data_IF_687997551009
#
_entry.id   IF_687997551009
#
_cell.length_a   1.000
_cell.length_b   1.000
_cell.length_c   1.000
_cell.angle_alpha   90.00
_cell.angle_beta   90.00
_cell.angle_gamma   90.00
#
_symmetry.space_group_name_H-M   'P 1'
#
loop_
_entity.id
_entity.type
_entity.pdbx_description
1 polymer ?
#
# COMPACT_ATOMS: atom_id res chain seq x y z
N UNK A 1 -11.16 -3.37 -27.47
CA UNK A 1 -12.92 -3.63 -27.31
C UNK A 1 -13.35 -4.83 -25.71
N UNK A 2 -12.16 -5.74 -26.28
CA UNK A 2 -12.48 -6.84 -25.39
C UNK A 2 -12.02 -6.98 -24.02
N UNK A 3 -10.72 -6.44 -23.62
CA UNK A 3 -10.59 -6.21 -22.26
C UNK A 3 -11.65 -5.17 -21.44
N UNK A 4 -12.24 -4.50 -21.77
CA UNK A 4 -13.10 -3.42 -21.49
C UNK A 4 -14.36 -4.69 -21.20
N UNK A 5 -14.83 -5.32 -22.30
CA UNK A 5 -16.04 -5.78 -21.54
C UNK A 5 -16.32 -7.09 -20.76
N UNK A 6 -14.85 -7.16 -20.76
CA UNK A 6 -14.31 -8.40 -19.76
C UNK A 6 -14.69 -7.93 -17.86
N UNK A 7 -14.08 -6.76 -17.88
CA UNK A 7 -13.70 -6.29 -16.86
C UNK A 7 -15.47 -5.78 -16.80
N UNK A 8 -16.31 -4.78 -17.68
CA UNK A 8 -17.70 -4.96 -17.62
C UNK A 8 -18.47 -6.11 -17.30
N UNK A 9 -18.39 -7.45 -17.37
CA UNK A 9 -18.73 -8.36 -17.50
C UNK A 9 -18.50 -8.67 -15.74
N UNK A 10 -17.13 -8.66 -15.44
CA UNK A 10 -16.55 -9.42 -14.11
C UNK A 10 -16.98 -7.95 -13.02
N UNK A 11 -16.98 -7.13 -12.90
CA UNK A 11 -16.85 -6.07 -11.69
C UNK A 11 -17.90 -5.00 -12.10
N UNK A 12 -18.71 -5.39 -13.09
CA UNK A 12 -19.99 -4.03 -13.73
C UNK A 12 -19.05 -2.73 -14.13
N UNK A 13 -19.83 -1.67 -14.65
CA UNK A 13 -19.08 -0.37 -15.37
C UNK A 13 -18.73 0.46 -14.06
N UNK A 14 -16.83 0.38 -14.25
CA UNK A 14 -16.22 1.62 -13.65
C UNK A 14 -16.02 2.30 -13.93
N UNK A 15 -16.17 3.57 -13.91
CA UNK A 15 -15.74 4.75 -14.46
C UNK A 15 -14.35 5.45 -13.91
N UNK A 16 -14.25 5.91 -12.25
CA UNK A 16 -13.04 5.86 -11.98
C UNK A 16 -12.85 5.37 -10.84
N UNK A 17 -11.60 5.19 -10.38
CA UNK A 17 -11.11 4.31 -8.76
C UNK A 17 -9.95 5.15 -8.14
N UNK A 18 -9.88 5.87 -7.17
CA UNK A 18 -8.87 6.16 -6.49
C UNK A 18 -8.66 6.01 -5.11
N UNK A 19 -7.41 5.47 -4.76
CA UNK A 19 -6.89 5.40 -3.74
C UNK A 19 -5.34 5.52 -2.90
N UNK A 20 -5.28 4.76 -1.98
CA UNK A 20 -3.63 4.56 -1.33
C UNK A 20 -3.39 3.20 -1.49
N UNK A 21 -2.57 2.32 -1.27
CA UNK A 21 -2.06 1.13 -1.65
C UNK A 21 -0.91 1.20 -0.96
N UNK A 22 -0.61 -0.72 -0.06
CA UNK A 22 0.52 -0.73 0.61
C UNK A 22 1.11 -1.72 -0.15
N UNK A 23 1.94 -1.36 -1.23
CA UNK A 23 2.20 -2.47 -1.44
C UNK A 23 3.80 -3.31 -1.34
N UNK A 24 3.55 -4.54 -1.54
CA UNK A 24 4.51 -5.65 -0.73
C UNK A 24 5.97 -5.03 -1.63
N UNK A 25 7.13 -5.04 -0.75
CA UNK A 25 7.94 -4.72 -1.40
C UNK A 25 8.32 -2.97 -1.19
N UNK A 26 7.68 -2.35 -1.14
CA UNK A 26 8.01 -1.01 -1.06
C UNK A 26 7.33 -0.65 0.27
N UNK A 27 7.97 -1.22 1.28
CA UNK A 27 7.14 -0.52 2.76
C UNK A 27 7.39 0.31 3.51
N UNK A 28 8.04 1.19 2.75
CA UNK A 28 8.37 2.87 3.28
C UNK A 28 7.42 3.27 1.80
N UNK A 29 7.04 2.95 1.66
CA UNK A 29 5.81 4.37 0.24
C UNK A 29 4.70 3.85 0.33
N UNK A 30 3.67 5.03 0.16
CA UNK A 30 2.51 4.62 -0.01
C UNK A 30 2.14 4.74 -1.31
N UNK A 31 1.65 3.85 -2.01
CA UNK A 31 0.85 3.72 -3.21
C UNK A 31 -0.23 4.42 -3.89
N UNK A 32 -0.36 5.75 -4.64
CA UNK A 32 -1.45 6.30 -5.16
C UNK A 32 -1.73 5.43 -6.28
N UNK A 33 -2.92 5.04 -6.10
CA UNK A 33 -3.71 4.42 -6.98
C UNK A 33 -4.80 5.73 -7.92
N UNK A 34 -5.07 5.75 -9.21
CA UNK A 34 -6.14 6.41 -9.80
C UNK A 34 -6.37 5.97 -11.09
N UNK A 35 -7.51 6.02 -11.35
CA UNK A 35 -8.43 5.35 -12.72
C UNK A 35 -8.99 6.48 -12.94
N UNK A 36 -8.83 6.32 -14.23
CA UNK A 36 -10.77 7.17 -15.19
C UNK A 36 -10.54 6.41 -16.36
N UNK A 37 -11.37 5.85 -16.84
CA UNK A 37 -11.93 5.40 -17.96
C UNK A 37 -11.05 4.25 -18.57
N UNK A 38 -9.98 4.07 -19.48
CA UNK A 38 -9.13 2.98 -19.85
C UNK A 38 -7.58 3.37 -19.14
N UNK A 39 -7.76 4.57 -18.91
CA UNK A 39 -6.26 5.03 -17.81
C UNK A 39 -6.14 5.15 -16.44
N UNK A 40 -5.23 4.46 -16.04
CA UNK A 40 -4.69 3.93 -15.11
C UNK A 40 -3.39 4.12 -14.91
N UNK A 41 -3.06 4.97 -13.62
CA UNK A 41 -1.72 5.84 -13.00
C UNK A 41 -1.54 5.00 -11.48
N UNK A 42 -0.43 4.58 -11.17
CA UNK A 42 0.33 4.19 -9.77
C UNK A 42 1.39 4.80 -9.34
N UNK A 43 1.18 5.72 -8.63
CA UNK A 43 2.31 6.64 -8.07
C UNK A 43 3.02 6.79 -6.89
N UNK A 44 3.84 7.23 -6.63
CA UNK A 44 4.62 7.30 -5.20
C UNK A 44 3.57 8.43 -4.18
N UNK A 45 2.44 8.28 -3.40
CA UNK A 45 2.15 9.07 -2.80
C UNK A 45 3.03 9.86 -1.42
N UNK A 46 4.39 9.65 -1.37
CA UNK A 46 5.08 9.88 0.01
C UNK A 46 5.70 8.92 0.80
N UNK A 47 5.68 8.63 2.30
CA UNK A 47 6.51 7.63 3.05
C UNK A 47 5.23 7.65 4.02
N UNK A 48 4.87 6.56 4.51
CA UNK A 48 4.41 6.42 5.70
C UNK A 48 5.03 6.81 6.85
N UNK A 49 4.41 7.39 7.91
CA UNK A 49 4.33 8.28 9.06
C UNK A 49 5.93 7.45 9.73
N UNK A 50 5.60 6.03 9.85
CA UNK A 50 6.19 4.91 10.77
C UNK A 50 7.44 4.81 9.93
N UNK A 51 7.81 5.31 8.44
CA UNK A 51 8.82 4.98 7.50
C UNK A 51 9.61 6.34 7.73
N UNK A 52 8.95 7.78 8.59
CA UNK A 52 10.07 8.09 8.30
C UNK A 52 10.60 8.65 9.52
N UNK A 53 11.59 9.25 9.54
CA UNK A 53 12.71 9.99 11.18
C UNK A 53 11.66 10.66 11.85
N UNK A 54 12.65 10.32 12.98
CA UNK A 54 11.22 11.09 14.25
C UNK A 54 11.33 12.68 14.05
N UNK A 55 12.02 12.90 13.45
CA UNK A 55 12.28 14.66 13.33
C UNK A 55 10.91 14.85 12.51
N UNK A 56 10.59 13.98 11.93
CA UNK A 56 9.06 14.36 11.00
C UNK A 56 7.99 14.44 11.22
N UNK A 57 7.87 13.64 12.73
CA UNK A 57 6.82 13.19 13.57
C UNK A 57 6.37 14.72 13.94
N UNK A 58 5.01 15.04 14.02
CA UNK A 58 3.97 15.65 15.02
C UNK A 58 4.89 15.54 16.28
N UNK A 59 4.75 16.98 17.01
CA UNK A 59 4.73 16.90 18.23
C UNK A 59 4.09 16.11 19.03
N UNK A 60 5.27 15.12 20.11
CA UNK A 60 4.13 14.34 21.07
C UNK A 60 3.25 15.22 21.97
N UNK A 61 1.52 14.52 21.71
CA UNK A 61 0.65 15.41 22.69
C UNK A 61 0.02 16.77 21.64
N UNK A 62 0.71 16.80 20.17
CA UNK A 62 -0.32 17.74 19.43
C UNK A 62 -1.60 16.75 19.17
N UNK A 63 -2.66 17.99 18.48
CA UNK A 63 -3.59 17.26 18.06
C UNK A 63 -3.27 16.39 16.48
N UNK A 64 -2.03 16.81 15.80
CA UNK A 64 -1.73 15.96 14.40
C UNK A 64 -1.12 14.69 15.13
N UNK A 65 -0.46 14.78 16.34
CA UNK A 65 -0.11 13.60 16.58
C UNK A 65 -1.29 12.77 17.13
N UNK A 66 -2.08 12.76 17.83
CA UNK A 66 -2.86 12.17 18.06
C UNK A 66 -3.86 11.33 16.65
N UNK A 67 -4.33 12.17 15.50
CA UNK A 67 -4.51 11.87 14.28
C UNK A 67 -3.97 10.56 13.89
N UNK A 68 -2.28 11.19 14.18
CA UNK A 68 -1.51 9.94 13.46
C UNK A 68 -1.74 8.43 14.13
N UNK A 69 -1.68 8.94 15.67
CA UNK A 69 -1.75 7.44 16.81
C UNK A 69 -3.26 7.05 16.17
N UNK A 70 -4.12 7.28 16.18
CA UNK A 70 -5.73 7.35 15.51
C UNK A 70 -5.38 5.99 14.31
N UNK A 71 -4.69 6.67 13.33
CA UNK A 71 -4.96 5.02 12.49
C UNK A 71 -3.51 4.25 12.68
N UNK A 72 -2.60 4.50 13.71
CA UNK A 72 -1.84 3.24 13.83
C UNK A 72 -2.52 2.10 14.60
N UNK A 73 -1.99 0.74 13.80
CA UNK A 73 -2.47 -0.60 14.69
C UNK A 73 -1.11 -1.10 14.57
N UNK A 74 -1.13 -1.39 16.05
CA UNK A 74 -0.14 -2.14 16.47
C UNK A 74 1.46 -2.07 15.95
N UNK A 75 2.51 -2.83 16.61
CA UNK A 75 3.83 -2.83 16.26
C UNK A 75 3.75 -3.47 14.86
N UNK A 76 3.51 -3.75 14.23
CA UNK A 76 3.54 -4.78 12.86
C UNK A 76 2.79 -3.51 11.63
N UNK A 77 1.82 -3.31 11.43
CA UNK A 77 0.63 -3.11 10.56
C UNK A 77 1.06 -1.12 10.60
N UNK A 78 1.42 -0.07 11.96
CA UNK A 78 1.73 0.89 11.85
C UNK A 78 0.89 1.70 11.54
N UNK A 79 0.80 2.85 10.52
CA UNK A 79 0.11 3.64 9.65
C UNK A 79 -0.32 2.84 8.40
N UNK A 80 0.52 1.55 7.85
CA UNK A 80 0.10 1.48 6.78
C UNK A 80 -1.56 0.80 6.28
N UNK A 81 -2.01 1.08 5.93
CA UNK A 81 -3.67 1.06 5.37
C UNK A 81 -3.89 0.67 3.70
N UNK A 82 -4.69 0.18 3.18
CA UNK A 82 -4.84 0.38 1.94
C UNK A 82 -6.46 0.81 2.43
N UNK A 83 -6.74 1.68 1.05
CA UNK A 83 -8.29 2.44 0.89
C UNK A 83 -8.16 2.44 -0.89
N UNK A 84 -9.50 1.98 -1.44
CA UNK A 84 -9.72 2.37 -2.63
C UNK A 84 -11.28 2.67 -2.71
N UNK A 85 -11.45 3.78 -3.39
CA UNK A 85 -12.96 4.16 -3.77
C UNK A 85 -13.14 3.80 -5.77
N UNK A 86 -14.24 3.17 -5.47
CA UNK A 86 -14.66 2.88 -6.82
C UNK A 86 -16.42 3.14 -7.40
N UNK A 87 -15.94 4.13 -8.15
CA UNK A 87 -17.41 4.87 -8.96
C UNK A 87 -17.77 4.12 -10.19
N UNK A 88 -18.50 4.08 -10.06
CA UNK A 88 -19.54 3.22 -11.42
C UNK A 88 -21.09 2.87 -11.28
N UNK A 89 -21.19 2.37 -12.25
CA UNK A 89 -22.39 1.92 -12.38
C UNK A 89 -22.47 -0.12 -12.63
N UNK A 90 -23.73 -0.04 -12.16
CA UNK A 90 -24.06 -1.94 -11.59
C UNK A 90 -22.99 -2.54 -11.03
N UNK A 91 -22.05 -2.10 -9.98
CA UNK A 91 -20.79 -2.50 -10.02
C UNK A 91 -21.19 -3.88 -8.84
N UNK A 92 -20.70 -4.74 -9.15
CA UNK A 92 -20.45 -5.81 -8.27
C UNK A 92 -19.34 -5.90 -7.13
N UNK A 93 -19.64 -5.24 -6.36
CA UNK A 93 -19.29 -5.02 -5.08
C UNK A 93 -18.20 -6.39 -4.64
N UNK A 94 -18.55 -7.12 -4.48
CA UNK A 94 -18.18 -8.90 -4.25
C UNK A 94 -17.03 -9.46 -4.69
N UNK A 95 -17.69 -9.04 -5.89
CA UNK A 95 -16.82 -9.08 -7.12
C UNK A 95 -15.35 -8.91 -7.02
N UNK A 96 -15.63 -7.58 -7.14
CA UNK A 96 -14.21 -6.35 -7.12
C UNK A 96 -13.37 -6.76 -5.30
N UNK A 97 -14.36 -6.97 -4.38
CA UNK A 97 -13.74 -7.28 -3.06
C UNK A 97 -13.04 -8.29 -2.82
N UNK A 98 -13.60 -9.56 -3.87
CA UNK A 98 -12.70 -10.73 -3.61
C UNK A 98 -11.76 -10.94 -4.58
N UNK A 99 -11.65 -9.98 -5.68
CA UNK A 99 -10.20 -9.78 -6.27
C UNK A 99 -9.21 -9.19 -5.46
N UNK A 100 -9.90 -8.12 -4.87
CA UNK A 100 -8.46 -6.85 -4.28
C UNK A 100 -7.99 -8.06 -3.04
N UNK A 101 -9.04 -9.01 -2.32
CA UNK A 101 -8.83 -10.24 -0.83
C UNK A 101 -7.99 -11.24 -1.73
N UNK A 102 -7.68 -11.52 -2.97
CA UNK A 102 -6.87 -12.38 -3.71
C UNK A 102 -5.45 -11.85 -3.75
N UNK A 103 -5.10 -10.01 -3.95
CA UNK A 103 -3.92 -9.49 -4.21
C UNK A 103 -3.55 -9.77 -2.66
N UNK A 104 -3.86 -9.71 -1.42
CA UNK A 104 -3.62 -9.97 0.16
C UNK A 104 -2.52 -10.87 0.19
N UNK A 105 -1.04 -10.72 0.78
CA UNK A 105 -0.35 -11.54 1.37
C UNK A 105 -1.07 -12.38 2.17
N UNK A 106 -0.79 -13.92 2.10
CA UNK A 106 -0.96 -14.66 3.04
C UNK A 106 -0.14 -14.56 4.37
N UNK A 107 -0.18 -15.10 5.67
CA UNK A 107 0.75 -15.92 6.26
C UNK A 107 2.11 -16.54 5.51
N UNK A 108 1.44 -17.32 5.12
CA UNK A 108 2.62 -18.58 4.47
C UNK A 108 3.52 -17.45 3.10
N UNK A 109 2.93 -16.62 2.67
CA UNK A 109 3.80 -16.00 1.71
C UNK A 109 4.90 -14.92 2.16
N UNK A 110 4.59 -14.75 4.25
CA UNK A 110 5.70 -14.16 4.72
C UNK A 110 6.67 -14.72 5.32
N UNK A 111 6.41 -16.26 5.29
CA UNK A 111 6.92 -17.03 6.29
C UNK A 111 7.79 -17.88 5.27
N UNK A 112 8.18 -17.17 3.99
CA UNK A 112 9.15 -17.85 3.20
C UNK A 112 10.25 -17.55 3.55
N UNK A 113 11.63 -17.53 4.07
CA UNK A 113 12.15 -17.57 4.94
C UNK A 113 13.33 -16.35 4.47
N UNK A 114 13.67 -15.68 4.92
CA UNK A 114 14.91 -14.24 5.17
C UNK A 114 14.84 -13.65 5.96
N UNK A 115 15.98 -12.94 6.44
CA UNK A 115 16.17 -12.16 8.50
C UNK A 115 15.51 -10.34 8.34
N UNK A 116 14.51 -10.69 7.21
CA UNK A 116 13.96 -8.85 8.19
C UNK A 116 12.89 -9.12 8.18
N UNK A 117 12.09 -9.13 9.76
CA UNK A 117 10.56 -9.04 10.15
C UNK A 117 10.26 -7.84 9.62
N UNK A 118 10.63 -7.00 9.12
CA UNK A 118 10.02 -5.72 8.82
C UNK A 118 10.55 -5.52 7.11
N UNK A 119 10.94 -6.25 6.22
CA UNK A 119 10.49 -6.41 5.02
C UNK A 119 10.12 -7.69 4.59
N UNK A 120 8.63 -7.49 4.28
CA UNK A 120 7.79 -8.90 4.46
C UNK A 120 8.27 -10.13 3.87
N UNK A 121 9.36 -10.73 3.60
CA UNK A 121 10.29 -11.87 3.09
C UNK A 121 10.02 -11.36 1.12
N UNK A 122 9.07 -10.27 0.66
CA UNK A 122 9.48 -10.02 -0.72
C UNK A 122 10.02 -9.44 -1.47
N UNK A 123 10.96 -10.05 -0.97
CA UNK A 123 12.60 -9.16 -2.07
C UNK A 123 12.72 -9.66 -3.30
N UNK A 124 11.74 -11.19 -3.08
CA UNK A 124 11.76 -11.92 -4.82
C UNK A 124 10.70 -12.05 -5.68
N UNK A 125 9.62 -11.10 -5.01
CA UNK A 125 8.39 -11.26 -6.15
C UNK A 125 9.11 -10.26 -7.05
N UNK A 126 8.66 -10.43 -8.62
CA UNK A 126 8.14 -9.79 -9.78
C UNK A 126 7.97 -8.62 -9.60
N UNK A 127 8.57 -7.13 -9.37
CA UNK A 127 7.29 -5.83 -9.35
C UNK A 127 7.70 -5.26 -10.39
N UNK A 128 5.81 -5.54 -11.21
CA UNK A 128 5.76 -5.05 -12.90
C UNK A 128 5.19 -3.41 -12.11
N UNK A 129 5.10 -2.67 -11.47
CA UNK A 129 4.77 -1.33 -11.24
C UNK A 129 6.16 -0.21 -11.34
N UNK A 130 5.45 0.98 -12.20
CA UNK A 130 6.61 1.91 -12.15
C UNK A 130 7.52 2.23 -10.87
N UNK A 131 8.71 2.22 -11.41
CA UNK A 131 9.41 2.37 -10.47
C UNK A 131 9.25 4.07 -9.44
N UNK A 132 9.52 3.97 -7.85
CA UNK A 132 9.28 4.95 -7.45
C UNK A 132 10.80 5.48 -7.02
N UNK A 133 11.03 7.03 -6.97
CA UNK A 133 11.54 7.42 -6.04
C UNK A 133 11.99 7.00 -4.64
N UNK A 134 12.84 6.84 -4.28
CA UNK A 134 13.46 6.40 -2.94
C UNK A 134 13.34 8.10 -2.33
N UNK A 135 12.51 7.83 -1.45
CA UNK A 135 11.95 9.16 -0.35
C UNK A 135 13.51 8.79 0.68
N UNK A 136 14.75 9.76 0.01
CA UNK A 136 15.66 10.49 0.69
C UNK A 136 16.09 8.72 1.42
N UNK A 137 17.81 9.03 2.35
CA UNK A 137 18.71 7.75 2.66
C UNK A 137 17.48 7.35 3.92
N UNK A 138 17.51 5.64 3.60
CA UNK A 138 16.93 4.79 4.51
C UNK A 138 17.43 5.20 5.90
N UNK A 139 16.20 5.24 7.03
CA UNK A 139 16.78 4.63 8.46
C UNK A 139 17.94 4.48 7.96
N UNK A 140 18.75 4.60 9.16
CA UNK A 140 20.09 4.18 9.63
C UNK A 140 20.06 3.61 10.43
N UNK A 141 19.98 2.04 10.58
CA UNK A 141 19.80 1.34 12.22
C UNK A 141 21.04 2.07 12.93
N UNK A 142 20.36 2.47 14.29
CA UNK A 142 21.34 2.79 15.45
C UNK A 142 22.31 1.81 15.60
N UNK A 143 23.61 2.33 15.40
CA UNK A 143 25.07 1.50 15.94
C UNK A 143 24.71 0.75 16.90
N UNK A 144 24.80 -0.56 16.60
CA UNK A 144 24.82 -1.11 17.44
C UNK A 144 23.51 -1.98 18.29
N UNK A 145 22.44 -2.17 17.43
CA UNK A 145 21.60 -3.77 17.27
C UNK A 145 21.95 -4.41 16.52
N UNK A 146 22.80 -5.62 17.01
CA UNK A 146 23.32 -7.05 16.76
C UNK A 146 22.09 -8.28 16.78
N UNK A 147 22.10 -9.27 16.09
CA UNK A 147 21.15 -9.69 15.81
C UNK A 147 20.40 -10.62 17.35
#
# INVERSE_FOLDING_TARGET
>A
KEKTARMRHSFGHILRSKGFVWLAGRDSQVGEWSQAGAVGQFNCGGGWMASLPPQFWPPPGSEEHGKVMKDFQGPVLQDRRQCIVFIGQKLKQDAITHALDACLLTVEDLLDKGEHVWKLGVRHLPDPFPPWRPLGPPPQMPNGAEP
#
